data_IF_367507212602
#
_entry.id   IF_367507212602
#
_cell.length_a   1.000
_cell.length_b   1.000
_cell.length_c   1.000
_cell.angle_alpha   90.00
_cell.angle_beta   90.00
_cell.angle_gamma   90.00
#
_symmetry.space_group_name_H-M   'P 1'
#
loop_
_entity.id
_entity.type
_entity.pdbx_description
1 polymer ?
#
# COMPACT_ATOMS: atom_id res chain seq x y z
N UNK A 1 1.14 -0.95 27.87
CA UNK A 1 2.36 -0.41 27.02
C UNK A 1 2.27 0.42 26.92
N UNK A 2 3.53 1.20 26.60
CA UNK A 2 3.59 2.48 25.70
C UNK A 2 4.08 2.82 24.31
N UNK A 3 3.19 3.12 23.67
CA UNK A 3 3.35 3.37 22.76
C UNK A 3 3.43 4.70 21.87
N UNK A 4 4.50 4.79 20.69
CA UNK A 4 4.32 6.21 20.17
C UNK A 4 4.12 6.17 18.81
N UNK A 5 3.04 6.95 18.79
CA UNK A 5 2.24 7.16 17.35
C UNK A 5 3.20 8.32 16.51
N UNK A 6 3.62 8.23 15.37
CA UNK A 6 4.34 9.16 14.71
C UNK A 6 3.00 9.44 13.78
N UNK A 7 2.43 10.84 13.60
CA UNK A 7 2.02 11.46 12.11
C UNK A 7 0.78 10.85 12.26
N UNK A 8 -0.59 11.02 13.41
CA UNK A 8 -1.81 10.66 13.60
C UNK A 8 -2.54 11.25 12.60
N UNK A 9 -2.89 11.12 11.17
CA UNK A 9 -3.26 11.01 9.92
C UNK A 9 -4.59 10.36 10.10
N UNK A 10 -5.37 10.07 8.75
CA UNK A 10 -6.84 9.61 8.94
C UNK A 10 -6.25 8.16 9.49
N UNK A 11 -5.36 7.11 8.35
CA UNK A 11 -4.83 6.18 8.99
C UNK A 11 -4.14 5.93 10.59
N UNK A 12 -3.30 6.81 10.77
CA UNK A 12 -2.57 6.63 12.44
C UNK A 12 -3.32 6.84 13.42
N UNK A 13 -4.43 7.89 13.16
CA UNK A 13 -5.49 8.22 14.35
C UNK A 13 -6.39 7.19 14.45
N UNK A 14 -6.74 6.49 13.28
CA UNK A 14 -7.75 5.61 13.50
C UNK A 14 -7.45 3.95 14.35
N UNK A 15 -5.65 3.47 13.39
CA UNK A 15 -5.30 2.55 14.49
C UNK A 15 -4.76 3.34 15.55
N UNK A 16 -4.84 3.93 15.45
CA UNK A 16 -4.30 4.82 17.23
C UNK A 16 -5.78 4.57 18.19
N UNK A 17 -6.46 4.60 17.80
CA UNK A 17 -7.78 4.75 18.47
C UNK A 17 -8.63 3.07 18.78
N UNK A 18 -7.81 2.53 18.10
CA UNK A 18 -7.93 0.82 18.24
C UNK A 18 -7.38 0.61 19.60
N UNK A 19 -6.12 1.10 19.34
CA UNK A 19 -4.86 0.92 20.16
C UNK A 19 -5.26 1.43 21.54
N UNK A 20 -5.45 2.80 21.55
CA UNK A 20 -6.06 3.12 23.17
C UNK A 20 -8.08 2.54 23.48
N UNK A 21 -8.44 1.95 22.55
CA UNK A 21 -9.31 1.19 23.21
C UNK A 21 -9.40 -0.03 23.55
N UNK A 22 -7.85 -1.05 22.98
CA UNK A 22 -7.56 -2.27 23.89
C UNK A 22 -6.22 -1.91 25.22
N UNK A 23 -6.80 -0.13 25.45
CA UNK A 23 -5.93 -0.13 26.74
C UNK A 23 -4.40 0.11 26.97
N UNK A 24 -3.69 0.35 25.69
CA UNK A 24 -2.18 1.22 25.66
C UNK A 24 -2.34 2.67 25.82
N UNK A 25 -1.52 2.85 26.21
CA UNK A 25 -1.37 4.37 26.04
C UNK A 25 -0.60 5.08 24.83
N UNK A 26 -1.47 5.27 24.08
CA UNK A 26 -0.82 5.94 22.70
C UNK A 26 -0.59 7.07 22.87
N UNK A 27 1.04 7.64 22.53
CA UNK A 27 1.90 8.89 22.84
C UNK A 27 1.75 9.49 21.62
N UNK A 28 1.66 10.55 21.38
CA UNK A 28 2.02 11.57 20.00
C UNK A 28 2.40 13.00 20.39
N UNK A 29 3.03 13.13 18.95
CA UNK A 29 4.15 14.95 19.04
C UNK A 29 2.68 15.82 18.34
N UNK A 30 2.64 16.95 18.95
CA UNK A 30 1.69 17.75 18.65
C UNK A 30 2.19 18.76 17.96
N UNK A 31 3.33 19.46 17.93
CA UNK A 31 4.60 20.43 17.58
C UNK A 31 4.80 20.34 16.01
N UNK A 32 3.81 21.28 15.53
CA UNK A 32 4.16 21.33 13.85
C UNK A 32 2.91 20.78 13.01
N UNK A 33 1.76 20.53 14.08
CA UNK A 33 0.59 19.74 13.29
C UNK A 33 -0.68 20.38 13.16
N UNK A 34 -0.66 20.16 12.22
CA UNK A 34 -2.61 21.05 11.94
C UNK A 34 -3.54 20.88 12.87
N UNK A 35 -4.80 21.85 12.81
CA UNK A 35 -5.68 21.50 13.41
C UNK A 35 -6.15 20.23 13.17
N UNK A 36 -6.21 19.81 12.05
CA UNK A 36 -7.17 18.55 11.59
C UNK A 36 -6.25 17.22 12.06
N UNK A 37 -5.00 17.58 12.28
CA UNK A 37 -4.13 16.19 13.01
C UNK A 37 -4.65 16.49 14.83
N UNK A 38 -4.76 17.30 14.98
CA UNK A 38 -4.70 17.36 16.69
C UNK A 38 -6.42 16.95 16.74
N UNK A 39 -7.36 17.29 15.81
CA UNK A 39 -8.73 16.98 16.45
C UNK A 39 -8.95 15.81 16.18
N UNK A 40 -8.09 15.18 15.13
CA UNK A 40 -7.77 13.33 15.08
C UNK A 40 -7.19 12.71 16.62
N UNK A 41 -6.33 13.32 16.97
CA UNK A 41 -5.72 12.74 18.09
C UNK A 41 -6.65 12.72 19.36
N UNK A 42 -6.99 13.88 18.94
CA UNK A 42 -7.95 13.90 20.23
C UNK A 42 -8.96 12.89 20.27
N UNK A 43 -9.81 13.00 19.37
CA UNK A 43 -10.66 11.85 18.77
C UNK A 43 -10.62 10.53 19.32
N UNK A 44 -9.38 9.98 18.50
CA UNK A 44 -8.67 9.02 19.32
C UNK A 44 -8.26 8.72 20.59
N UNK A 45 -8.56 9.93 21.63
CA UNK A 45 -8.00 9.41 22.84
C UNK A 45 -6.14 9.54 22.94
N UNK A 46 -5.70 10.27 21.56
CA UNK A 46 -4.17 9.52 22.10
C UNK A 46 -3.73 10.81 22.99
N UNK A 47 -2.52 10.31 24.02
CA UNK A 47 -1.80 11.17 24.92
C UNK A 47 -0.85 12.30 23.98
N UNK A 48 -1.22 13.02 24.48
CA UNK A 48 0.04 14.27 23.98
C UNK A 48 1.19 14.55 24.72
N UNK A 49 2.21 14.14 23.95
CA UNK A 49 4.18 14.81 24.37
C UNK A 49 4.49 16.05 24.24
N UNK A 50 5.24 16.40 25.01
CA UNK A 50 6.36 17.91 24.44
C UNK A 50 6.96 17.68 23.86
N UNK A 51 7.82 16.91 23.40
CA UNK A 51 8.63 16.67 21.90
C UNK A 51 9.02 15.07 21.61
N UNK A 52 9.48 14.74 20.63
CA UNK A 52 9.75 13.72 20.08
C UNK A 52 10.64 12.67 21.16
N UNK A 53 11.72 13.59 21.88
CA UNK A 53 12.66 12.75 22.65
C UNK A 53 11.83 12.49 23.87
N UNK A 54 10.72 13.03 24.58
CA UNK A 54 10.34 12.61 25.36
C UNK A 54 8.98 11.49 25.18
N UNK A 55 8.74 11.44 23.86
CA UNK A 55 8.07 10.45 23.51
C UNK A 55 8.75 8.92 22.76
N UNK A 56 9.81 9.32 22.72
CA UNK A 56 11.24 8.08 22.29
C UNK A 56 11.47 7.54 23.19
N UNK A 57 12.06 8.44 24.81
CA UNK A 57 12.01 8.18 25.87
C UNK A 57 11.30 6.87 26.74
N UNK A 58 9.92 7.32 25.98
CA UNK A 58 9.01 6.41 27.37
C UNK A 58 8.21 5.30 25.69
N UNK A 59 8.52 5.11 24.74
CA UNK A 59 7.57 4.39 23.71
C UNK A 59 8.53 2.94 23.46
N UNK A 60 8.05 1.91 24.37
CA UNK A 60 8.45 0.63 23.69
C UNK A 60 8.61 0.11 22.38
N UNK A 61 7.22 0.61 21.71
CA UNK A 61 7.21 0.49 20.37
C UNK A 61 6.56 1.69 20.32
N UNK A 62 7.35 1.91 18.64
CA UNK A 62 7.01 3.33 18.13
C UNK A 62 6.52 2.75 16.44
N UNK A 63 5.63 3.68 16.37
CA UNK A 63 4.34 3.22 15.11
C UNK A 63 4.77 4.28 14.44
N UNK A 64 5.21 4.45 13.09
CA UNK A 64 5.11 5.63 12.24
C UNK A 64 4.30 5.64 11.10
N UNK A 65 3.43 6.28 10.39
CA UNK A 65 1.85 6.13 10.16
C UNK A 65 2.31 7.48 9.67
N UNK A 66 2.78 7.82 7.94
CA UNK A 66 3.18 9.29 7.48
C UNK A 66 2.54 8.96 6.38
N UNK A 67 2.62 10.18 5.19
CA UNK A 67 2.85 9.87 3.67
C UNK A 67 4.16 9.62 3.54
N UNK A 68 4.21 8.09 2.38
CA UNK A 68 5.30 7.68 2.15
C UNK A 68 6.65 8.65 1.63
N UNK A 69 6.66 10.01 0.83
CA UNK A 69 7.16 11.15 0.90
C UNK A 69 7.74 11.68 2.31
N UNK A 70 7.59 11.34 3.34
CA UNK A 70 8.42 11.95 4.76
C UNK A 70 8.43 11.00 5.75
N UNK A 71 8.43 9.55 4.80
CA UNK A 71 9.09 7.83 5.71
C UNK A 71 10.43 8.00 6.32
N UNK A 72 11.40 8.53 5.42
CA UNK A 72 12.57 8.83 5.53
C UNK A 72 12.90 9.79 6.71
N UNK A 73 12.56 11.00 6.40
CA UNK A 73 12.71 12.20 7.39
C UNK A 73 12.48 11.97 8.36
N UNK A 74 11.65 10.77 9.05
CA UNK A 74 10.66 10.28 9.99
C UNK A 74 11.91 9.41 10.80
N UNK A 75 12.11 8.72 10.04
CA UNK A 75 13.02 7.58 10.74
C UNK A 75 14.91 8.71 10.94
N UNK A 76 14.64 9.62 9.86
CA UNK A 76 16.38 9.95 10.45
C UNK A 76 16.03 11.00 12.13
N UNK A 77 15.02 11.72 11.83
CA UNK A 77 14.34 12.19 13.15
C UNK A 77 14.39 11.07 14.26
N UNK A 78 14.24 10.36 14.12
CA UNK A 78 13.75 8.68 15.47
C UNK A 78 15.64 8.44 16.06
N UNK A 79 16.53 8.53 14.45
CA UNK A 79 17.60 7.92 14.88
C UNK A 79 18.43 8.91 15.08
N UNK A 80 18.43 10.02 15.03
CA UNK A 80 19.11 11.51 15.80
C UNK A 80 18.86 11.47 17.58
N UNK A 81 17.43 10.44 17.92
CA UNK A 81 17.56 10.35 19.32
C UNK A 81 18.07 8.76 19.94
N UNK A 82 18.49 8.32 19.47
CA UNK A 82 19.19 7.41 19.68
C UNK A 82 18.47 5.90 20.39
N UNK A 83 17.33 6.16 19.19
CA UNK A 83 16.02 5.41 20.06
C UNK A 83 16.47 3.71 19.93
N UNK A 84 15.89 3.15 21.26
CA UNK A 84 16.26 1.47 20.92
C UNK A 84 15.51 0.40 21.53
N UNK A 85 14.26 0.86 21.05
CA UNK A 85 12.68 0.03 21.22
C UNK A 85 12.43 -0.59 19.82
N UNK A 86 11.35 -0.90 19.54
CA UNK A 86 10.67 -1.48 18.32
C UNK A 86 10.30 -0.09 17.37
N UNK A 87 10.59 0.12 16.21
CA UNK A 87 10.37 0.74 15.06
C UNK A 87 9.45 0.04 14.08
N UNK A 88 8.13 0.36 13.98
CA UNK A 88 7.25 -0.46 12.89
C UNK A 88 6.59 0.96 12.30
N UNK A 89 7.56 0.82 10.93
CA UNK A 89 7.38 1.33 9.57
C UNK A 89 6.06 1.13 9.23
N UNK A 90 4.94 1.41 8.72
CA UNK A 90 3.59 1.10 8.54
C UNK A 90 3.46 2.03 7.52
N UNK A 91 4.86 2.60 6.59
CA UNK A 91 4.01 3.66 5.42
C UNK A 91 4.41 2.97 3.97
N UNK A 92 3.53 3.44 3.56
CA UNK A 92 3.19 2.81 1.96
C UNK A 92 5.06 3.15 0.84
N UNK A 93 5.82 2.37 1.61
CA UNK A 93 7.32 2.95 0.64
C UNK A 93 7.55 1.42 0.36
N UNK A 94 8.77 2.17 -0.59
CA UNK A 94 9.42 0.74 -1.60
C UNK A 94 10.45 -0.07 -0.33
N UNK A 95 10.29 -1.53 -1.08
CA UNK A 95 11.39 -2.26 0.00
C UNK A 95 13.02 -1.42 -0.38
N UNK A 96 13.32 -0.87 -1.51
CA UNK A 96 14.66 -0.22 -1.38
C UNK A 96 14.67 1.03 -0.30
N UNK A 97 13.40 1.83 -0.07
CA UNK A 97 13.75 3.05 1.14
C UNK A 97 13.05 2.05 2.50
N UNK A 98 12.50 1.01 2.15
CA UNK A 98 12.56 0.02 4.01
C UNK A 98 13.84 -0.43 4.05
N UNK A 99 14.86 -0.65 3.34
CA UNK A 99 15.85 -1.15 3.73
C UNK A 99 16.90 -0.01 4.12
N UNK A 100 16.79 1.44 3.44
CA UNK A 100 17.25 2.71 3.51
C UNK A 100 16.68 2.88 5.24
N UNK A 101 15.64 3.02 5.82
CA UNK A 101 14.85 3.01 6.75
C UNK A 101 15.75 2.50 7.94
N UNK A 102 15.81 1.30 7.72
CA UNK A 102 16.34 -0.43 8.52
C UNK A 102 17.68 -0.07 8.72
N UNK A 103 18.67 0.73 7.66
CA UNK A 103 19.89 0.65 7.66
C UNK A 103 20.09 2.46 8.47
N UNK A 104 19.69 3.00 8.47
CA UNK A 104 19.38 4.82 9.23
C UNK A 104 19.17 3.81 10.71
N UNK A 105 18.65 3.41 11.48
CA UNK A 105 17.73 3.11 12.41
C UNK A 105 18.82 1.72 13.22
N UNK A 106 19.57 0.97 12.28
CA UNK A 106 20.49 -0.24 12.83
C UNK A 106 21.55 0.33 13.53
N UNK A 107 22.09 1.78 13.29
CA UNK A 107 23.20 2.33 14.15
C UNK A 107 23.03 2.61 15.40
N UNK A 108 21.36 3.12 15.97
CA UNK A 108 20.84 3.34 17.05
C UNK A 108 20.41 2.34 17.88
N UNK A 109 20.33 1.29 17.46
CA UNK A 109 20.23 -0.23 18.83
C UNK A 109 18.35 -0.36 18.13
N UNK A 110 17.49 0.33 17.58
CA UNK A 110 16.45 0.39 17.37
C UNK A 110 16.25 -1.11 16.62
N UNK A 111 15.58 -1.81 17.17
CA UNK A 111 14.80 -2.73 15.59
C UNK A 111 13.26 -2.37 15.00
N UNK A 112 13.88 -2.53 13.31
CA UNK A 112 12.72 -1.85 12.67
C UNK A 112 11.94 -3.55 12.31
N UNK A 113 10.65 -3.52 12.23
CA UNK A 113 9.80 -4.11 11.58
C UNK A 113 9.20 -3.32 10.05
N UNK A 114 9.18 -3.98 9.37
CA UNK A 114 8.47 -3.85 8.13
C UNK A 114 7.21 -3.91 7.78
N UNK A 115 5.92 -2.94 8.01
CA UNK A 115 4.49 -3.05 8.25
C UNK A 115 3.81 -2.30 6.62
N UNK A 116 2.86 -3.12 6.19
CA UNK A 116 2.19 -3.07 5.25
C UNK A 116 0.72 -2.77 5.22
N UNK A 117 -0.08 -1.72 5.83
CA UNK A 117 -1.15 -1.71 5.64
C UNK A 117 -2.30 -1.99 4.86
N UNK A 118 -3.22 -2.56 4.49
CA UNK A 118 -3.84 -3.20 3.49
C UNK A 118 -5.05 -2.98 3.70
N UNK A 119 -6.15 -2.58 3.09
CA UNK A 119 -7.97 -1.96 3.80
C UNK A 119 -8.15 -0.56 4.20
N UNK A 120 -9.29 -0.18 4.35
CA UNK A 120 -9.65 1.51 4.66
C UNK A 120 -8.96 1.69 6.34
N UNK A 121 -9.22 2.74 6.62
CA UNK A 121 -9.11 2.91 8.32
C UNK A 121 -9.54 1.48 9.16
N UNK A 122 -9.48 1.50 10.56
CA UNK A 122 -10.08 0.73 10.93
C UNK A 122 -11.39 1.47 11.92
N UNK A 123 -12.67 1.68 11.31
CA UNK A 123 -13.08 2.43 12.12
C UNK A 123 -14.79 2.46 11.31
N UNK A 124 -15.75 2.32 11.84
CA UNK A 124 -17.05 1.94 11.74
C UNK A 124 -17.66 0.87 10.87
N UNK A 125 -16.94 -0.47 11.61
CA UNK A 125 -17.52 -1.34 11.49
C UNK A 125 -16.16 -2.33 10.38
N UNK A 126 -15.47 -1.16 9.79
CA UNK A 126 -14.09 -1.72 9.04
C UNK A 126 -12.29 -2.35 9.58
N UNK A 127 -12.34 -3.47 9.12
CA UNK A 127 -10.86 -3.62 8.92
C UNK A 127 -9.76 -3.08 8.48
N UNK A 128 -8.52 -3.42 9.38
CA UNK A 128 -7.39 -3.02 8.38
C UNK A 128 -6.32 -4.35 8.47
N UNK A 129 -5.64 -4.72 7.84
CA UNK A 129 -4.70 -5.61 7.86
C UNK A 129 -3.29 -5.59 7.84
N UNK A 130 -2.26 -5.38 8.75
CA UNK A 130 -1.15 -5.70 8.80
C UNK A 130 -0.57 -6.88 8.17
N UNK A 131 0.34 -6.20 7.21
CA UNK A 131 1.50 -7.33 6.66
C UNK A 131 2.93 -7.32 7.55
N UNK A 132 3.52 -8.25 8.06
CA UNK A 132 4.56 -7.99 9.06
C UNK A 132 5.84 -8.55 8.27
N UNK A 133 6.98 -7.83 8.13
CA UNK A 133 8.46 -8.55 8.14
C UNK A 133 9.17 -7.77 8.89
N UNK A 134 10.89 -8.37 9.26
CA UNK A 134 11.62 -8.37 10.06
C UNK A 134 11.53 -9.28 11.08
N UNK A 135 12.54 -8.54 12.27
CA UNK A 135 13.18 -9.68 13.08
C UNK A 135 11.89 -10.26 13.73
N UNK A 136 11.67 -11.85 14.68
CA UNK A 136 10.67 -12.42 14.70
C UNK A 136 10.16 -11.94 16.17
N UNK A 137 11.16 -11.32 16.92
CA UNK A 137 10.97 -11.16 18.52
C UNK A 137 10.33 -9.82 18.38
N UNK A 138 10.52 -8.89 17.63
CA UNK A 138 10.12 -7.40 17.16
C UNK A 138 8.45 -7.93 16.34
N UNK A 139 8.36 -8.59 15.35
CA UNK A 139 7.18 -8.60 14.63
C UNK A 139 6.43 -8.94 15.58
N UNK A 140 6.62 -10.08 17.03
CA UNK A 140 5.66 -10.89 18.10
C UNK A 140 5.24 -10.05 18.93
N UNK A 141 6.64 -9.12 19.16
CA UNK A 141 5.95 -7.72 19.80
C UNK A 141 4.65 -6.42 19.70
N UNK A 142 4.65 -6.56 18.30
CA UNK A 142 3.67 -5.67 17.70
C UNK A 142 2.59 -6.34 17.12
N UNK A 143 2.87 -7.63 16.61
CA UNK A 143 1.79 -8.31 16.86
C UNK A 143 0.73 -8.62 18.69
N UNK A 144 1.28 -8.76 19.42
CA UNK A 144 0.53 -8.55 20.53
C UNK A 144 -0.16 -7.82 21.04
N UNK A 145 0.66 -6.81 20.34
CA UNK A 145 -0.25 -5.04 20.01
C UNK A 145 -1.76 -4.93 19.65
N UNK A 146 -2.11 -6.09 18.55
CA UNK A 146 -3.44 -6.53 17.75
C UNK A 146 -4.00 -7.26 18.12
N UNK A 147 -3.87 -8.07 19.22
CA UNK A 147 -4.27 -9.59 18.92
C UNK A 147 -5.73 -9.28 19.95
N UNK A 148 -6.33 -8.47 20.90
CA UNK A 148 -7.36 -8.45 21.01
C UNK A 148 -7.88 -7.67 20.35
N UNK A 149 -7.70 -7.31 18.94
CA UNK A 149 -8.62 -6.28 18.20
C UNK A 149 -9.04 -6.44 16.73
N UNK A 150 -10.22 -7.24 16.87
CA UNK A 150 -11.03 -7.83 15.53
C UNK A 150 -10.71 -6.81 14.51
N UNK A 151 -10.79 -5.39 14.67
CA UNK A 151 -10.58 -4.59 13.16
C UNK A 151 -9.19 -4.36 12.97
N UNK A 152 -7.99 -5.29 13.55
CA UNK A 152 -6.64 -5.04 13.49
C UNK A 152 -5.80 -6.49 13.11
N UNK A 153 -6.08 -6.71 11.74
CA UNK A 153 -5.51 -7.86 11.59
C UNK A 153 -3.98 -8.06 11.89
N UNK A 154 -2.98 -9.14 11.64
CA UNK A 154 -1.70 -9.50 11.61
C UNK A 154 -1.65 -10.57 10.78
N UNK A 155 -0.66 -10.76 9.67
CA UNK A 155 0.00 -11.82 8.89
C UNK A 155 1.65 -11.32 9.13
N UNK A 156 2.22 -12.65 9.05
CA UNK A 156 3.77 -12.09 8.77
C UNK A 156 4.22 -13.00 7.71
N UNK A 157 5.08 -12.44 6.92
CA UNK A 157 5.92 -12.63 5.66
C UNK A 157 7.05 -13.08 5.83
N UNK A 158 7.81 -13.30 7.36
CA UNK A 158 9.13 -13.64 7.32
C UNK A 158 10.21 -12.50 8.05
N UNK A 159 11.62 -12.57 7.84
CA UNK A 159 12.34 -12.18 8.57
C UNK A 159 13.22 -10.59 8.38
N UNK A 160 12.95 -10.54 6.57
CA UNK A 160 13.50 -9.57 5.86
C UNK A 160 12.86 -8.14 5.60
N UNK A 161 13.17 -7.27 6.17
CA UNK A 161 12.45 -6.24 6.15
C UNK A 161 12.65 -5.57 4.21
N UNK A 162 11.33 -4.77 4.29
CA UNK A 162 11.25 -5.10 2.77
C UNK A 162 10.21 -5.85 1.77
N UNK A 163 9.94 -6.90 2.85
CA UNK A 163 8.89 -8.36 2.11
C UNK A 163 7.45 -7.44 2.25
N UNK A 164 6.96 -7.21 3.83
CA UNK A 164 5.39 -6.53 3.44
C UNK A 164 5.68 -4.77 2.23
N UNK A 165 6.61 -4.02 2.55
CA UNK A 165 6.99 -3.31 1.30
C UNK A 165 6.55 -3.77 0.51
N UNK A 166 7.89 -4.77 -0.48
CA UNK A 166 7.14 -5.41 -1.60
C UNK A 166 5.57 -5.92 -1.62
N UNK A 167 5.29 -6.05 -1.08
CA UNK A 167 3.95 -7.02 -1.36
C UNK A 167 2.87 -5.67 -1.12
N UNK A 168 3.00 -4.56 -0.58
CA UNK A 168 2.21 -3.18 -0.58
C UNK A 168 2.61 -2.58 -1.79
N UNK A 169 3.75 -2.78 -2.89
CA UNK A 169 4.19 -1.83 -3.79
C UNK A 169 3.25 -2.98 -5.03
N UNK A 170 3.20 -4.25 -5.09
CA UNK A 170 2.85 -5.33 -5.61
C UNK A 170 0.85 -4.74 -5.77
N UNK A 171 0.22 -4.92 -4.50
CA UNK A 171 -0.99 -4.28 -4.29
C UNK A 171 -1.16 -2.70 -5.19
N UNK A 172 -0.51 -2.05 -4.46
CA UNK A 172 -0.99 -0.73 -5.10
C UNK A 172 -0.35 -0.75 -6.79
N UNK A 173 0.27 -0.72 -6.85
CA UNK A 173 0.77 -0.64 -8.41
C UNK A 173 -0.44 -1.55 -9.52
N UNK A 174 -1.66 -2.27 -8.81
CA UNK A 174 -2.55 -2.61 -9.10
C UNK A 174 -3.55 -1.58 -9.03
N UNK A 175 -3.88 -1.78 -7.68
CA UNK A 175 -5.13 -1.46 -7.00
C UNK A 175 -5.21 0.34 -7.25
N UNK A 176 -4.64 1.23 -7.31
CA UNK A 176 -4.44 2.37 -8.07
C UNK A 176 -4.71 2.87 -9.36
N UNK A 177 -4.02 2.31 -10.24
CA UNK A 177 -4.05 2.50 -11.67
C UNK A 177 -5.64 2.19 -12.26
N UNK A 178 -5.95 0.52 -11.80
CA UNK A 178 -7.02 0.23 -12.37
C UNK A 178 -8.49 0.98 -12.23
N UNK A 179 -8.20 1.88 -11.05
CA UNK A 179 -9.62 2.98 -10.74
C UNK A 179 -9.41 3.87 -11.88
N UNK A 180 -7.65 4.24 -11.88
CA UNK A 180 -7.99 5.42 -13.52
C UNK A 180 -8.34 5.02 -14.42
N UNK A 181 -7.89 3.75 -15.01
CA UNK A 181 -8.45 2.75 -16.35
C UNK A 181 -10.15 2.86 -16.65
N UNK A 182 -10.52 2.42 -15.30
CA UNK A 182 -12.31 2.53 -15.16
C UNK A 182 -12.09 4.08 -15.23
N UNK A 183 -11.75 5.49 -14.96
CA UNK A 183 -12.51 6.99 -15.65
C UNK A 183 -12.00 6.98 -16.82
N UNK A 184 -11.10 6.47 -17.71
CA UNK A 184 -10.83 6.76 -18.92
C UNK A 184 -11.97 5.66 -19.61
N UNK A 185 -12.52 4.44 -19.26
CA UNK A 185 -13.67 4.11 -19.71
C UNK A 185 -14.84 4.79 -19.75
N UNK A 186 -14.89 5.07 -18.58
CA UNK A 186 -16.32 6.04 -18.31
C UNK A 186 -15.97 7.23 -19.02
N UNK A 187 -15.31 8.16 -19.30
CA UNK A 187 -14.49 9.44 -19.91
C UNK A 187 -15.40 8.85 -21.06
N UNK A 188 -14.94 7.84 -21.93
CA UNK A 188 -15.30 7.29 -23.23
C UNK A 188 -16.63 7.14 -23.25
N UNK A 189 -17.40 6.16 -22.53
CA UNK A 189 -18.49 6.05 -22.60
C UNK A 189 -19.48 7.30 -22.51
N UNK A 190 -18.90 8.04 -21.29
CA UNK A 190 -19.86 9.55 -21.36
C UNK A 190 -19.53 10.09 -22.72
N UNK A 191 -18.67 9.94 -23.30
CA UNK A 191 -18.53 11.05 -24.69
C UNK A 191 -19.46 10.51 -25.75
N UNK A 192 -19.70 9.23 -25.85
CA UNK A 192 -20.41 8.75 -26.28
C UNK A 192 -21.92 8.22 -26.11
N UNK A 193 -22.22 9.12 -24.95
CA UNK A 193 -23.19 8.24 -24.45
C UNK A 193 -24.07 6.87 -24.49
N UNK A 194 -23.29 6.48 -23.63
CA UNK A 194 -23.45 4.81 -23.73
C UNK A 194 -23.07 4.24 -22.19
N UNK A 195 -22.41 5.53 -21.26
CA UNK A 195 -22.37 4.89 -19.97
C UNK A 195 -23.19 3.97 -18.81
N UNK A 196 -24.76 4.14 -18.99
CA UNK A 196 -25.80 2.79 -18.75
C UNK A 196 -25.23 1.97 -19.07
N UNK A 197 -25.17 1.34 -20.45
CA UNK A 197 -24.92 0.34 -21.03
C UNK A 197 -23.58 -0.33 -20.57
N UNK A 198 -22.35 0.47 -20.37
CA UNK A 198 -21.01 0.31 -19.89
C UNK A 198 -21.33 -0.06 -18.69
N UNK A 199 -22.30 0.23 -17.99
CA UNK A 199 -22.05 -0.35 -16.51
C UNK A 199 -23.03 -1.41 -16.06
N UNK A 200 -24.13 -2.03 -17.13
CA UNK A 200 -25.05 -3.47 -16.87
C UNK A 200 -24.05 -4.00 -17.33
N UNK A 201 -22.94 -3.83 -18.49
CA UNK A 201 -22.10 -4.83 -18.62
C UNK A 201 -20.95 -5.60 -17.59
N UNK A 202 -20.63 -4.12 -17.14
CA UNK A 202 -19.83 -4.68 -16.29
C UNK A 202 -19.93 -5.20 -14.91
N UNK A 203 -21.58 -5.17 -14.36
CA UNK A 203 -22.33 -5.83 -13.50
C UNK A 203 -22.51 -7.30 -14.46
N UNK A 204 -22.22 -7.59 -14.97
CA UNK A 204 -22.32 -9.31 -15.96
C UNK A 204 -20.85 -9.87 -15.77
N UNK A 205 -20.25 -8.83 -15.11
CA UNK A 205 -18.96 -9.47 -15.50
C UNK A 205 -18.09 -9.55 -14.30
N UNK A 206 -18.00 -10.72 -13.80
CA UNK A 206 -17.36 -10.87 -12.68
C UNK A 206 -15.90 -11.48 -12.79
N UNK A 207 -14.66 -10.44 -12.86
CA UNK A 207 -13.35 -11.13 -12.85
C UNK A 207 -12.40 -10.80 -11.90
N UNK A 208 -12.08 -11.23 -11.63
CA UNK A 208 -10.44 -11.35 -10.48
C UNK A 208 -9.64 -11.34 -10.60
N UNK A 209 -9.30 -10.16 -11.28
CA UNK A 209 -8.10 -9.71 -12.02
C UNK A 209 -6.92 -10.25 -11.70
N UNK A 210 -6.44 -9.47 -10.35
CA UNK A 210 -5.06 -9.81 -9.62
C UNK A 210 -4.63 -11.14 -8.78
N UNK A 211 -5.87 -12.12 -8.54
CA UNK A 211 -6.50 -13.26 -7.97
C UNK A 211 -5.86 -14.32 -9.06
N UNK A 212 -6.05 -14.10 -10.52
CA UNK A 212 -6.06 -15.11 -11.06
C UNK A 212 -4.66 -15.10 -12.17
N UNK A 213 -4.09 -15.50 -11.49
CA UNK A 213 -2.68 -15.67 -12.22
C UNK A 213 -2.49 -16.54 -13.08
N UNK A 214 -3.18 -17.16 -13.29
CA UNK A 214 -3.58 -18.21 -14.40
C UNK A 214 -3.94 -17.57 -15.78
N UNK A 215 -4.89 -16.59 -15.66
CA UNK A 215 -5.31 -15.87 -17.18
C UNK A 215 -4.11 -15.30 -17.41
N UNK A 216 -2.87 -15.40 -17.21
CA UNK A 216 -2.05 -14.48 -18.10
C UNK A 216 -1.51 -15.11 -19.04
N UNK A 217 -1.71 -16.58 -19.30
CA UNK A 217 -1.68 -17.74 -20.45
C UNK A 217 -2.18 -17.45 -21.39
N UNK A 218 -3.81 -17.12 -21.29
CA UNK A 218 -4.89 -16.53 -21.61
C UNK A 218 -4.71 -14.77 -22.47
N UNK A 219 -4.23 -14.50 -21.42
CA UNK A 219 -3.60 -12.84 -22.03
C UNK A 219 -2.60 -12.96 -23.17
N UNK A 220 -1.48 -13.34 -22.78
CA UNK A 220 -0.31 -13.92 -23.78
C UNK A 220 -1.01 -14.63 -25.36
N UNK A 221 -1.73 -15.74 -25.15
CA UNK A 221 -2.37 -16.36 -26.59
C UNK A 221 -2.83 -15.41 -27.34
N UNK A 222 -3.39 -14.49 -27.01
CA UNK A 222 -4.41 -13.46 -27.53
C UNK A 222 -3.75 -11.97 -27.29
N UNK A 223 -2.65 -12.11 -27.31
CA UNK A 223 -1.78 -10.69 -27.03
C UNK A 223 -2.17 -9.77 -28.59
N UNK A 224 -1.59 -10.76 -29.99
CA UNK A 224 -1.68 -10.30 -31.31
C UNK A 224 -2.73 -9.89 -31.84
N UNK A 225 -4.29 -10.75 -30.95
CA UNK A 225 -5.63 -10.41 -31.31
C UNK A 225 -6.20 -9.15 -30.97
N UNK A 226 -5.80 -8.65 -29.28
CA UNK A 226 -5.75 -7.58 -28.68
C UNK A 226 -5.62 -6.68 -29.06
N UNK A 227 -4.16 -6.33 -29.87
CA UNK A 227 -3.06 -5.50 -29.64
C UNK A 227 -3.82 -4.10 -30.84
N UNK A 228 -4.59 -4.67 -32.32
CA UNK A 228 -5.06 -4.07 -33.38
C UNK A 228 -6.43 -3.47 -32.50
N UNK A 229 -7.03 -4.17 -31.27
CA UNK A 229 -8.09 -3.63 -30.91
C UNK A 229 -7.66 -2.47 -29.53
N UNK A 230 -6.63 -2.27 -29.12
CA UNK A 230 -6.05 -1.07 -28.17
C UNK A 230 -5.80 0.11 -29.19
N UNK A 231 -5.05 0.05 -30.30
CA UNK A 231 -5.09 0.95 -31.34
C UNK A 231 -6.38 2.20 -31.47
N UNK A 232 -7.74 1.03 -31.84
CA UNK A 232 -8.82 1.72 -31.92
C UNK A 232 -9.45 2.38 -30.90
N UNK A 233 -8.96 1.59 -29.22
CA UNK A 233 -8.90 2.73 -28.46
C UNK A 233 -8.46 3.34 -28.03
N UNK A 234 -6.99 3.60 -28.40
CA UNK A 234 -6.26 4.84 -28.14
C UNK A 234 -6.86 5.83 -29.08
N UNK A 235 -7.53 5.77 -30.46
CA UNK A 235 -8.01 6.10 -31.30
C UNK A 235 -9.12 7.10 -30.92
N UNK A 236 -9.95 6.18 -30.46
CA UNK A 236 -11.22 6.70 -29.85
C UNK A 236 -11.06 7.73 -28.71
N UNK A 237 -10.23 7.20 -27.93
CA UNK A 237 -9.48 8.20 -26.29
C UNK A 237 -9.58 9.46 -27.41
N UNK A 238 -8.72 9.99 -28.19
CA UNK A 238 -7.60 11.37 -28.17
C UNK A 238 -8.90 11.88 -29.30
N UNK A 239 -10.06 11.12 -29.71
CA UNK A 239 -10.98 11.75 -30.57
C UNK A 239 -12.03 12.50 -29.73
N UNK A 240 -12.24 11.58 -28.82
CA UNK A 240 -12.91 11.71 -27.43
C UNK A 240 -12.29 13.07 -26.08
N UNK A 241 -10.68 13.32 -26.66
CA UNK A 241 -9.83 14.39 -25.78
C UNK A 241 -9.40 13.65 -24.61
N UNK A 242 -9.56 12.27 -24.46
CA UNK A 242 -9.09 11.83 -23.52
C UNK A 242 -7.71 11.23 -23.81
N UNK A 243 -6.71 11.33 -22.36
CA UNK A 243 -5.30 10.57 -22.80
C UNK A 243 -5.27 9.37 -22.96
N UNK A 244 -4.12 9.05 -24.06
CA UNK A 244 -3.83 7.68 -24.78
C UNK A 244 -2.82 7.08 -24.18
N UNK A 245 -1.81 7.79 -22.96
CA UNK A 245 -0.91 7.31 -22.63
C UNK A 245 -1.21 5.72 -21.67
N UNK A 246 -1.85 5.49 -20.95
CA UNK A 246 -2.18 4.52 -20.71
C UNK A 246 -2.09 3.22 -21.50
N UNK A 247 -3.28 3.51 -22.76
CA UNK A 247 -3.20 2.49 -23.69
C UNK A 247 -2.22 2.10 -24.23
N UNK A 248 -1.69 3.49 -25.06
CA UNK A 248 -0.34 3.19 -25.40
C UNK A 248 1.29 2.07 -24.92
N UNK A 249 0.92 2.77 -23.46
CA UNK A 249 1.71 1.49 -23.04
C UNK A 249 0.99 0.68 -22.66
N UNK A 250 -0.02 -0.01 -22.74
CA UNK A 250 -0.73 -1.64 -22.39
C UNK A 250 -0.37 -2.05 -24.05
N UNK A 251 -0.38 -1.28 -25.19
CA UNK A 251 -0.03 -1.63 -26.63
C UNK A 251 1.30 -2.46 -26.36
N UNK A 252 2.00 -1.65 -25.99
CA UNK A 252 3.58 -1.62 -25.87
C UNK A 252 4.02 -3.04 -25.07
N UNK A 253 3.25 -3.76 -24.58
CA UNK A 253 3.31 -4.78 -23.30
C UNK A 253 2.28 -5.91 -24.32
N UNK A 254 1.71 -5.95 -24.60
CA UNK A 254 0.87 -6.60 -25.62
C UNK A 254 1.46 -7.21 -27.02
N UNK A 255 2.42 -6.02 -27.71
CA UNK A 255 3.45 -6.24 -28.68
C UNK A 255 4.67 -7.36 -27.61
N UNK A 256 5.19 -7.43 -26.47
CA UNK A 256 6.21 -7.97 -26.02
C UNK A 256 5.21 -9.43 -26.30
N UNK A 257 4.07 -9.93 -26.04
CA UNK A 257 3.54 -11.03 -26.17
C UNK A 257 3.11 -11.42 -26.92
N UNK A 258 2.73 -11.00 -28.08
CA UNK A 258 2.15 -11.56 -29.24
C UNK A 258 2.99 -12.40 -30.19
N UNK A 259 4.60 -12.58 -30.02
CA UNK A 259 5.00 -14.07 -30.07
C UNK A 259 4.59 -15.06 -29.62
N UNK A 260 3.64 -15.16 -28.26
CA UNK A 260 2.97 -16.49 -28.07
C UNK A 260 2.22 -16.50 -28.37
N UNK A 261 1.45 -16.05 -29.65
CA UNK A 261 0.24 -16.01 -30.47
C UNK A 261 -0.39 -17.35 -30.01
N UNK A 262 -1.55 -18.03 -29.88
CA UNK A 262 -2.47 -19.20 -29.62
C UNK A 262 -1.55 -19.99 -28.73
N UNK A 263 -0.70 -19.92 -28.36
CA UNK A 263 -0.08 -20.98 -26.95
C UNK A 263 -0.72 -20.65 -25.53
N UNK A 264 -1.87 -21.87 -25.72
CA UNK A 264 -3.09 -21.67 -24.17
C UNK A 264 -1.94 -22.11 -23.35
N UNK A 265 -1.30 -22.75 -23.18
CA UNK A 265 -0.25 -23.67 -22.45
C UNK A 265 1.04 -22.73 -22.24
N UNK A 266 1.52 -21.52 -22.54
CA UNK A 266 2.36 -21.35 -21.82
C UNK A 266 2.05 -20.87 -20.26
N UNK A 267 3.48 -20.91 -19.56
CA UNK A 267 3.20 -21.10 -18.00
C UNK A 267 3.35 -19.50 -17.51
N UNK A 268 2.34 -19.09 -16.80
CA UNK A 268 2.51 -17.19 -16.10
C UNK A 268 3.82 -16.73 -16.13
N UNK A 269 4.63 -17.60 -15.28
CA UNK A 269 6.42 -16.96 -15.14
C UNK A 269 7.03 -16.58 -16.11
N UNK A 270 7.01 -17.19 -17.68
CA UNK A 270 7.49 -17.28 -18.61
C UNK A 270 6.73 -15.55 -19.54
N UNK A 271 5.38 -15.50 -19.02
CA UNK A 271 4.97 -14.17 -19.51
C UNK A 271 5.33 -13.21 -18.17
N UNK A 272 5.50 -13.49 -17.32
CA UNK A 272 6.19 -12.32 -16.51
C UNK A 272 7.45 -12.07 -16.59
N UNK A 273 8.32 -12.84 -16.60
CA UNK A 273 9.87 -12.89 -17.09
C UNK A 273 10.10 -12.09 -18.37
N UNK A 274 9.40 -12.24 -19.19
CA UNK A 274 9.23 -11.35 -20.81
C UNK A 274 9.19 -10.29 -20.44
N UNK A 275 8.16 -9.31 -18.98
CA UNK A 275 8.16 -7.93 -19.44
C UNK A 275 9.14 -7.69 -18.44
N UNK A 276 10.07 -8.04 -17.78
CA UNK A 276 11.84 -7.82 -17.13
C UNK A 276 12.88 -7.72 -17.95
N UNK A 277 12.70 -8.62 -19.04
CA UNK A 277 13.90 -8.77 -19.92
C UNK A 277 14.16 -7.06 -20.58
N UNK A 278 14.18 -6.13 -20.26
CA UNK A 278 14.45 -4.44 -20.67
C UNK A 278 15.71 -4.25 -20.75
#
# INVERSE_FOLDING_TARGET
MIIGLLHPGNMGSAVGARLVAAGHTVLWHPVHRGSDTHRRAAAAGLTPCEDLAALLDRAETVLSICPSSAAIEVAESVSEHNYHGVYVDANAVSPQQMEHIAALLSGTGAVVVDAAIAGPPPRDGRSAKFFLSGPDEARGRFRDLLVDDAALMAEELGETPGTASALKMALISYQRPARLLAVLSYGLADHYGVTEALIAEAERTDIAILSDRSALSGVAARAWRWLPELHEVAISQDSAGLPTGFTDTATKLYELLAEYKDQWDIAPELVIERMIQR
#
